data_IF_004321405052
#
_entry.id   IF_004321405052
#
_cell.length_a   1.000
_cell.length_b   1.000
_cell.length_c   1.000
_cell.angle_alpha   90.00
_cell.angle_beta   90.00
_cell.angle_gamma   90.00
#
_symmetry.space_group_name_H-M   'P 1'
#
loop_
_entity.id
_entity.type
_entity.pdbx_description
1 polymer ?
#
# COMPACT_ATOMS: atom_id res chain seq x y z
N UNK A 1 39.08 -3.67 30.66
CA UNK A 1 38.62 -3.78 28.87
C UNK A 1 36.85 -3.97 28.81
N UNK A 2 36.35 -2.41 28.50
CA UNK A 2 35.22 -2.32 28.17
C UNK A 2 35.16 -1.98 26.24
N UNK A 3 34.16 -2.12 25.88
CA UNK A 3 33.74 -2.05 24.29
C UNK A 3 34.17 -3.15 23.60
N UNK A 4 33.56 -3.52 22.73
CA UNK A 4 32.16 -3.11 22.09
C UNK A 4 31.39 -4.39 22.01
N UNK A 5 29.93 -4.89 22.86
CA UNK A 5 29.06 -5.40 21.93
C UNK A 5 28.61 -5.30 20.40
N UNK A 6 28.78 -5.88 19.58
CA UNK A 6 28.58 -5.91 18.23
C UNK A 6 27.69 -6.41 18.05
N UNK A 7 26.34 -5.42 18.17
CA UNK A 7 24.62 -5.29 18.44
C UNK A 7 25.22 -4.64 16.09
N UNK A 8 25.52 -5.42 15.55
CA UNK A 8 24.90 -5.09 14.04
C UNK A 8 23.21 -5.34 14.35
N UNK A 9 22.74 -4.13 14.78
CA UNK A 9 21.18 -4.37 14.61
C UNK A 9 21.13 -4.59 13.42
N UNK A 10 20.64 -5.80 12.47
CA UNK A 10 19.94 -5.78 11.02
C UNK A 10 18.97 -4.81 11.15
N UNK A 11 19.06 -3.39 11.64
CA UNK A 11 18.35 -2.30 10.50
C UNK A 11 17.41 -3.10 8.97
N UNK A 12 16.63 -3.51 9.27
CA UNK A 12 15.50 -4.10 8.26
C UNK A 12 15.21 -5.65 8.83
N UNK A 13 15.72 -6.02 9.40
CA UNK A 13 15.29 -7.63 10.19
C UNK A 13 13.78 -7.23 9.57
N UNK A 14 13.15 -8.96 9.05
CA UNK A 14 11.43 -9.26 9.19
C UNK A 14 11.14 -8.87 10.38
N UNK A 15 11.37 -9.42 11.73
CA UNK A 15 11.13 -8.69 12.85
C UNK A 15 10.53 -7.42 12.87
N UNK A 16 11.90 -6.49 12.64
CA UNK A 16 11.25 -5.13 12.51
C UNK A 16 10.67 -4.41 11.71
N UNK A 17 10.61 -4.92 10.89
CA UNK A 17 9.09 -4.41 9.68
C UNK A 17 7.79 -5.04 10.11
N UNK A 18 7.95 -6.06 10.72
CA UNK A 18 6.94 -7.10 11.25
C UNK A 18 6.25 -5.57 12.37
N UNK A 19 7.10 -5.07 13.31
CA UNK A 19 7.02 -4.14 14.25
C UNK A 19 6.56 -2.65 14.22
N UNK A 20 7.15 -2.44 12.86
CA UNK A 20 7.03 -1.11 12.67
C UNK A 20 5.76 -0.75 11.71
N UNK A 21 5.11 -1.89 10.51
CA UNK A 21 3.75 -1.89 10.14
C UNK A 21 2.72 -2.44 10.64
N UNK A 22 2.50 -3.38 11.05
CA UNK A 22 1.53 -3.98 11.79
C UNK A 22 0.66 -3.20 12.74
N UNK A 23 1.06 -1.98 13.66
CA UNK A 23 0.08 -1.44 13.84
C UNK A 23 -0.36 0.23 12.97
N UNK A 24 0.25 0.56 12.15
CA UNK A 24 -0.24 1.28 10.95
C UNK A 24 -1.10 0.55 10.13
N UNK A 25 -0.60 -0.37 10.04
CA UNK A 25 -1.70 -1.34 8.78
C UNK A 25 -3.14 -1.04 8.96
N UNK A 26 -2.96 -1.91 11.20
CA UNK A 26 -3.85 -2.12 11.32
C UNK A 26 -5.52 -0.67 11.60
N UNK A 27 -4.26 0.56 11.34
CA UNK A 27 -5.80 1.61 11.16
C UNK A 27 -6.37 1.89 9.69
N UNK A 28 -5.78 1.21 9.15
CA UNK A 28 -6.39 1.17 7.62
C UNK A 28 -7.15 -0.26 7.23
N UNK A 29 -6.86 -1.61 8.11
CA UNK A 29 -7.41 -2.57 6.93
C UNK A 29 -8.59 -2.78 7.23
N UNK A 30 -9.35 -1.88 8.39
CA UNK A 30 -10.77 -1.55 8.21
C UNK A 30 -11.71 -1.51 6.86
N UNK A 31 -10.89 -0.58 6.40
CA UNK A 31 -11.18 -0.26 5.35
C UNK A 31 -11.39 -1.34 3.78
N UNK A 32 -10.69 -2.16 4.02
CA UNK A 32 -10.25 -3.44 2.99
C UNK A 32 -11.62 -4.09 2.07
N UNK A 33 -12.52 -4.15 2.94
CA UNK A 33 -13.61 -4.61 2.08
C UNK A 33 -14.77 -3.66 1.22
N UNK A 34 -14.68 -2.18 2.12
CA UNK A 34 -14.92 -1.23 1.41
C UNK A 34 -14.03 -1.18 -0.15
N UNK A 35 -13.08 -0.95 0.33
CA UNK A 35 -11.94 -0.92 -0.73
C UNK A 35 -12.10 -1.95 -2.13
N UNK A 36 -12.67 -2.92 -2.09
CA UNK A 36 -12.42 -4.54 -2.80
C UNK A 36 -13.82 -4.28 -3.33
N UNK A 37 -14.91 -3.68 -2.54
CA UNK A 37 -16.34 -3.45 -3.03
C UNK A 37 -16.46 -2.30 -4.09
N UNK A 38 -15.51 -1.31 -3.75
CA UNK A 38 -15.58 -0.39 -5.06
C UNK A 38 -14.23 0.11 -6.15
N UNK A 39 -14.50 -0.78 -6.17
CA UNK A 39 -13.01 -1.58 -7.76
C UNK A 39 -14.02 -1.87 -8.65
N UNK A 40 -13.66 -0.99 -9.59
CA UNK A 40 -14.46 -0.65 -10.63
C UNK A 40 -13.73 -1.52 -11.94
N UNK A 41 -12.72 -1.48 -12.30
CA UNK A 41 -11.95 -1.90 -12.84
C UNK A 41 -11.96 -3.25 -12.24
N UNK A 42 -12.93 -4.39 -13.25
CA UNK A 42 -12.87 -5.67 -12.86
C UNK A 42 -11.51 -6.31 -13.68
N UNK A 43 -10.59 -6.72 -12.06
CA UNK A 43 -9.29 -7.43 -11.56
C UNK A 43 -9.63 -9.12 -12.74
N UNK A 44 -10.60 -8.62 -13.75
CA UNK A 44 -10.83 -10.52 -14.53
C UNK A 44 -9.57 -10.30 -15.54
N UNK A 45 -8.90 -11.49 -15.09
CA UNK A 45 -7.83 -11.57 -16.17
C UNK A 45 -7.90 -11.76 -17.36
N UNK A 46 -7.89 -10.55 -18.16
CA UNK A 46 -7.68 -10.10 -19.77
C UNK A 46 -6.83 -9.15 -19.88
N UNK A 47 -5.71 -9.41 -20.26
CA UNK A 47 -5.14 -8.82 -21.40
C UNK A 47 -5.98 -8.10 -22.83
N UNK A 48 -6.83 -7.21 -22.68
CA UNK A 48 -7.68 -6.41 -23.57
C UNK A 48 -7.79 -5.25 -23.62
N UNK A 49 -7.59 -4.46 -24.21
CA UNK A 49 -7.40 -2.97 -24.72
C UNK A 49 -9.12 -2.68 -24.56
N UNK A 50 -9.09 -1.81 -23.30
CA UNK A 50 -10.26 -1.15 -23.99
C UNK A 50 -10.12 0.03 -22.93
N UNK A 51 -10.25 1.59 -23.34
CA UNK A 51 -9.98 3.17 -23.15
C UNK A 51 -10.76 3.04 -22.32
N UNK A 52 -10.58 3.65 -21.10
CA UNK A 52 -11.49 3.84 -19.67
C UNK A 52 -12.70 5.02 -19.91
N UNK A 53 -13.62 4.64 -20.46
CA UNK A 53 -14.61 5.25 -20.45
C UNK A 53 -14.98 6.38 -19.29
N UNK A 54 -14.99 7.46 -19.24
CA UNK A 54 -15.83 8.76 -18.19
C UNK A 54 -16.04 7.83 -16.92
N UNK A 55 -15.14 8.02 -15.92
CA UNK A 55 -14.86 8.13 -14.50
C UNK A 55 -16.06 8.94 -14.10
N UNK A 56 -17.28 8.30 -13.60
CA UNK A 56 -18.45 9.21 -12.96
C UNK A 56 -17.71 9.79 -11.93
N UNK A 57 -18.12 11.43 -11.90
CA UNK A 57 -17.70 12.47 -10.86
C UNK A 57 -17.05 11.47 -9.59
N UNK A 58 -16.27 11.48 -9.04
CA UNK A 58 -15.95 10.83 -7.76
C UNK A 58 -17.04 11.27 -6.37
N UNK A 59 -18.03 10.72 -6.02
CA UNK A 59 -18.84 10.50 -4.79
C UNK A 59 -17.89 10.33 -3.86
N UNK A 60 -17.51 11.35 -3.02
CA UNK A 60 -16.29 11.63 -1.70
C UNK A 60 -17.75 10.90 -0.77
N UNK A 61 -17.92 9.34 -0.77
CA UNK A 61 -18.43 8.89 0.12
C UNK A 61 -17.85 9.09 1.54
N UNK A 62 -18.50 8.93 3.03
CA UNK A 62 -17.82 9.10 4.39
C UNK A 62 -16.41 8.06 4.32
N UNK A 63 -16.81 6.81 3.91
CA UNK A 63 -16.22 5.49 4.02
C UNK A 63 -14.32 6.32 3.34
N UNK A 64 -14.71 6.65 2.19
CA UNK A 64 -13.15 7.14 1.33
C UNK A 64 -12.55 8.14 2.04
N UNK A 65 -13.29 8.99 2.50
CA UNK A 65 -12.67 9.98 3.51
C UNK A 65 -11.78 9.39 5.16
N UNK A 66 -12.59 8.70 5.46
CA UNK A 66 -12.18 7.76 6.00
C UNK A 66 -11.18 6.78 6.68
N UNK A 67 -10.70 6.25 5.25
CA UNK A 67 -9.68 5.69 4.79
C UNK A 67 -8.38 6.48 4.63
N UNK A 68 -8.64 7.80 4.24
CA UNK A 68 -7.96 9.05 3.78
C UNK A 68 -7.62 9.65 4.92
N UNK A 69 -7.73 9.89 5.68
CA UNK A 69 -7.73 10.50 7.21
C UNK A 69 -7.28 9.25 8.17
N UNK A 70 -7.69 8.23 7.59
CA UNK A 70 -6.58 6.90 9.07
C UNK A 70 -5.27 6.93 8.76
N UNK A 71 -5.63 6.61 7.02
CA UNK A 71 -4.03 6.94 6.54
C UNK A 71 -2.80 7.58 6.44
N UNK A 72 -3.74 9.23 7.16
CA UNK A 72 -2.64 10.44 7.04
C UNK A 72 -2.41 10.12 8.99
N UNK A 73 -3.28 9.48 9.63
CA UNK A 73 -2.58 9.11 11.16
C UNK A 73 -1.62 7.94 10.74
N UNK A 74 -1.09 7.89 9.60
CA UNK A 74 -0.07 6.08 10.15
C UNK A 74 1.17 7.23 9.49
N UNK A 75 2.60 6.25 10.13
CA UNK A 75 4.01 6.90 9.21
C UNK A 75 3.93 5.80 8.36
N UNK A 76 3.70 5.70 7.61
CA UNK A 76 3.50 4.91 5.67
C UNK A 76 4.06 5.96 5.36
N UNK A 77 3.23 7.27 4.93
CA UNK A 77 3.50 8.11 4.64
C UNK A 77 4.51 9.20 3.92
N UNK A 78 5.60 8.70 3.15
CA UNK A 78 6.37 9.49 2.69
C UNK A 78 6.19 10.24 1.01
N UNK A 79 6.75 12.16 1.65
CA UNK A 79 6.66 12.71 0.94
C UNK A 79 7.92 12.15 -0.62
N UNK A 80 8.90 11.20 -0.31
CA UNK A 80 9.93 10.93 -1.48
C UNK A 80 9.78 9.85 -2.35
N UNK A 81 7.58 9.40 -1.96
CA UNK A 81 7.17 8.50 -2.94
C UNK A 81 7.47 8.36 -4.43
N UNK A 82 8.21 9.80 -4.95
CA UNK A 82 8.24 9.66 -6.72
C UNK A 82 9.88 9.05 -6.69
N UNK A 83 10.49 8.83 -5.75
CA UNK A 83 11.49 8.38 -5.78
C UNK A 83 11.25 6.39 -6.16
N UNK A 84 10.54 5.98 -5.25
CA UNK A 84 9.75 5.11 -5.93
C UNK A 84 9.27 4.44 -7.47
N UNK A 85 8.61 5.92 -7.93
CA UNK A 85 8.15 5.40 -9.11
C UNK A 85 9.15 5.46 -9.80
N UNK A 86 10.03 6.45 -10.23
CA UNK A 86 11.20 6.28 -10.94
C UNK A 86 12.06 4.98 -10.77
N UNK A 87 12.66 4.54 -9.78
CA UNK A 87 13.13 3.26 -9.40
C UNK A 87 12.99 1.69 -9.91
N UNK A 88 11.07 1.62 -9.69
CA UNK A 88 10.46 0.30 -9.98
C UNK A 88 10.48 1.04 -11.41
N UNK A 89 10.47 2.00 -12.22
CA UNK A 89 10.00 2.13 -13.88
C UNK A 89 7.88 2.28 -13.67
N UNK A 90 7.69 2.58 -12.44
CA UNK A 90 6.30 2.65 -12.30
C UNK A 90 5.19 4.15 -12.93
N UNK A 91 4.74 3.85 -14.29
CA UNK A 91 3.99 4.99 -15.17
C UNK A 91 2.58 5.10 -15.16
N UNK A 92 1.68 4.04 -14.65
CA UNK A 92 0.49 3.64 -14.86
C UNK A 92 -0.45 2.61 -13.86
N UNK A 93 -1.19 2.75 -13.69
CA UNK A 93 -1.97 1.97 -12.31
C UNK A 93 -1.79 0.20 -12.67
N UNK A 94 -1.65 -0.03 -13.98
CA UNK A 94 -1.24 -1.43 -14.20
C UNK A 94 0.11 -2.01 -13.70
N UNK A 95 1.32 -0.90 -13.98
CA UNK A 95 2.67 -1.12 -13.12
C UNK A 95 2.63 -1.46 -11.97
N UNK A 96 2.07 -0.58 -11.12
CA UNK A 96 1.82 -0.14 -9.56
C UNK A 96 0.90 -2.03 -9.74
N UNK A 97 0.31 -2.11 -9.97
CA UNK A 97 -0.34 -3.61 -9.90
C UNK A 97 0.27 -4.63 -9.77
N UNK A 98 0.96 -4.28 -10.86
CA UNK A 98 2.14 -5.74 -10.95
C UNK A 98 3.12 -5.71 -10.46
N UNK A 99 4.02 -4.50 -10.15
CA UNK A 99 4.51 -4.35 -8.97
C UNK A 99 3.95 -5.33 -7.09
N UNK A 100 2.91 -4.51 -7.06
CA UNK A 100 1.90 -5.21 -5.85
C UNK A 100 1.82 -6.67 -5.77
N UNK A 101 1.64 -7.00 -6.61
CA UNK A 101 1.40 -8.47 -7.02
C UNK A 101 2.83 -9.34 -6.72
N UNK A 102 3.74 -8.73 -6.96
CA UNK A 102 5.11 -9.46 -7.12
C UNK A 102 6.16 -9.13 -5.86
N UNK A 103 5.63 -7.85 -5.33
CA UNK A 103 6.40 -7.69 -3.93
C UNK A 103 6.62 -9.12 -2.48
N UNK A 104 7.88 -8.74 -1.85
CA UNK A 104 7.96 -9.52 -1.01
C UNK A 104 7.82 -8.47 0.70
N UNK A 105 8.28 -9.14 1.92
CA UNK A 105 8.73 -8.34 2.92
C UNK A 105 9.37 -7.36 3.18
N UNK A 106 10.44 -7.33 2.06
CA UNK A 106 11.31 -6.88 1.97
C UNK A 106 10.77 -5.13 1.05
N UNK A 107 9.65 -5.26 0.46
CA UNK A 107 9.00 -4.31 -0.93
C UNK A 107 8.19 -3.69 0.07
N UNK A 108 8.35 -3.35 1.59
CA UNK A 108 7.28 -2.73 2.51
C UNK A 108 6.90 -1.00 2.32
N UNK A 109 8.33 -0.52 2.35
CA UNK A 109 8.44 0.59 1.80
C UNK A 109 8.27 1.08 0.34
N UNK A 110 8.68 0.14 -0.22
CA UNK A 110 7.75 0.28 -1.97
C UNK A 110 6.63 0.27 -2.10
N UNK A 111 5.74 -0.35 -1.66
CA UNK A 111 4.57 -0.28 -1.01
C UNK A 111 4.03 0.75 -0.51
N UNK A 112 4.40 0.86 0.46
CA UNK A 112 4.48 2.21 1.44
C UNK A 112 4.27 3.58 0.26
N UNK A 113 5.43 3.63 -0.69
CA UNK A 113 5.15 4.69 -1.22
C UNK A 113 4.12 4.47 -2.75
N UNK A 114 3.87 3.83 -2.97
CA UNK A 114 2.97 3.37 -4.07
C UNK A 114 1.41 4.50 -3.27
N UNK A 115 0.89 3.12 -1.91
CA UNK A 115 0.04 4.00 -0.81
C UNK A 115 0.31 5.68 -0.93
N UNK A 116 1.43 5.89 -0.60
CA UNK A 116 1.79 7.67 -0.47
C UNK A 116 1.41 8.66 -2.04
N UNK A 117 1.71 8.08 -2.75
CA UNK A 117 1.38 8.74 -3.98
C UNK A 117 -0.15 9.06 -4.51
N UNK A 118 -1.03 8.24 -4.18
CA UNK A 118 -2.19 8.29 -4.03
C UNK A 118 -3.27 9.08 -2.84
N UNK A 119 -2.28 8.85 -2.01
CA UNK A 119 -3.32 9.93 -0.44
C UNK A 119 -2.56 10.94 -0.82
N UNK A 120 -1.65 11.35 -0.85
CA UNK A 120 -0.83 12.82 -1.05
C UNK A 120 -0.88 13.77 -2.38
N UNK A 121 -0.92 13.06 -3.48
CA UNK A 121 -1.11 13.91 -4.54
C UNK A 121 -2.96 13.94 -4.40
N UNK A 122 -3.86 13.49 -3.67
CA UNK A 122 -4.83 13.43 -3.77
C UNK A 122 -5.50 14.49 -2.91
N UNK A 123 -4.24 14.87 -1.96
CA UNK A 123 -4.90 16.11 -1.40
C UNK A 123 -5.12 17.42 -2.06
N UNK A 124 -4.26 17.38 -2.90
CA UNK A 124 -4.06 18.53 -4.32
C UNK A 124 -5.27 17.99 -5.11
N UNK A 125 -5.17 17.28 -5.59
CA UNK A 125 -6.64 16.73 -6.86
C UNK A 125 -7.43 15.49 -6.03
N UNK A 126 -8.13 15.39 -5.45
CA UNK A 126 -9.39 14.80 -4.44
C UNK A 126 -9.76 13.37 -5.61
N UNK A 127 -9.96 13.30 -7.10
CA UNK A 127 -10.34 12.82 -7.93
C UNK A 127 -9.03 11.55 -7.71
N UNK A 128 -7.87 11.81 -7.56
CA UNK A 128 -6.63 10.54 -7.35
C UNK A 128 -7.55 9.32 -6.12
N UNK A 129 -7.68 10.56 -5.47
CA UNK A 129 -8.71 9.00 -4.38
C UNK A 129 -9.58 7.94 -4.89
N UNK A 130 -10.45 8.35 -5.85
CA UNK A 130 -11.45 8.01 -6.58
C UNK A 130 -11.00 7.06 -7.43
N UNK A 131 -9.58 7.53 -8.17
CA UNK A 131 -8.88 6.80 -9.44
C UNK A 131 -7.99 5.36 -9.02
N UNK A 132 -7.74 5.74 -7.52
CA UNK A 132 -7.05 4.35 -6.65
C UNK A 132 -8.01 3.42 -6.36
N UNK A 133 -9.51 3.93 -5.73
CA UNK A 133 -9.77 2.94 -5.35
C UNK A 133 -10.75 1.98 -7.18
N UNK A 134 -10.96 2.95 -7.84
CA UNK A 134 -11.52 2.36 -8.95
C UNK A 134 -10.58 1.74 -9.78
N UNK A 135 -9.57 1.94 -10.15
CA UNK A 135 -8.35 0.87 -10.44
C UNK A 135 -7.76 -0.01 -9.55
N UNK A 136 -8.10 -0.19 -8.40
CA UNK A 136 -7.89 -0.88 -7.48
C UNK A 136 -6.72 -1.10 -6.38
N UNK A 137 -5.77 -0.18 -7.11
CA UNK A 137 -4.60 0.21 -6.66
C UNK A 137 -4.38 -0.06 -4.89
N UNK A 138 -5.31 1.36 -4.35
CA UNK A 138 -5.53 1.34 -2.73
C UNK A 138 -5.98 -0.19 -1.92
N UNK A 139 -6.71 -0.84 -2.58
CA UNK A 139 -7.13 -2.17 -1.95
C UNK A 139 -5.59 -3.41 -2.11
N UNK A 140 -5.22 -3.53 -3.26
CA UNK A 140 -4.15 -4.32 -3.58
C UNK A 140 -2.84 -3.62 -3.00
N UNK A 141 -2.98 -2.93 -2.80
CA UNK A 141 -1.73 -2.30 -1.74
C UNK A 141 -1.91 -2.44 -0.34
N UNK A 142 -3.14 -2.17 0.02
CA UNK A 142 -2.78 -2.61 1.29
C UNK A 142 -3.09 -3.91 1.94
N UNK A 143 -3.98 -4.75 1.10
CA UNK A 143 -4.46 -6.15 1.54
C UNK A 143 -2.62 -6.93 1.09
N UNK A 144 -2.38 -5.89 0.15
CA UNK A 144 -0.39 -6.89 -0.19
C UNK A 144 0.49 -6.95 1.23
N UNK A 145 0.15 -5.71 2.19
CA UNK A 145 0.97 -5.48 3.18
C UNK A 145 0.64 -6.18 4.28
N UNK A 146 -0.95 -5.91 4.40
CA UNK A 146 -1.25 -6.91 5.26
C UNK A 146 -0.98 -8.24 5.34
N UNK A 147 -0.83 -9.30 3.92
CA UNK A 147 -1.16 -10.42 3.87
C UNK A 147 0.44 -11.00 3.92
N UNK A 148 1.25 -9.89 3.96
CA UNK A 148 2.73 -10.10 3.93
C UNK A 148 3.19 -10.08 5.35
N UNK A 149 2.52 -8.94 6.27
CA UNK A 149 2.79 -9.17 7.57
C UNK A 149 2.03 -10.35 8.77
N UNK A 150 1.19 -10.96 7.88
CA UNK A 150 0.21 -11.91 8.68
C UNK A 150 0.99 -12.93 8.10
N UNK A 151 1.53 -13.35 6.87
CA UNK A 151 2.40 -14.72 6.57
C UNK A 151 3.60 -14.78 7.30
N UNK A 152 4.26 -13.57 7.47
CA UNK A 152 6.00 -13.65 8.18
C UNK A 152 5.49 -13.62 9.93
N UNK A 153 4.33 -12.76 10.24
CA UNK A 153 3.93 -12.61 11.77
C UNK A 153 3.43 -14.03 12.07
N UNK A 154 2.92 -14.96 11.67
CA UNK A 154 2.19 -16.11 12.13
C UNK A 154 3.78 -16.86 12.01
N UNK A 155 4.86 -17.18 11.31
CA UNK A 155 6.12 -17.69 10.92
C UNK A 155 7.22 -17.61 12.12
N UNK A 156 7.02 -16.84 12.36
CA UNK A 156 7.84 -16.16 13.96
C UNK A 156 6.96 -16.94 15.62
N UNK A 157 5.77 -16.95 15.26
CA UNK A 157 5.10 -17.26 16.53
C UNK A 157 5.32 -18.81 16.56
N UNK A 158 5.61 -19.87 15.22
CA UNK A 158 5.56 -21.02 15.27
C UNK A 158 7.05 -22.12 15.27
N UNK A 159 8.16 -20.53 15.93
CA UNK A 159 9.69 -21.27 16.01
C UNK A 159 9.70 -20.82 17.42
N UNK A 160 9.07 -20.70 18.20
CA UNK A 160 9.16 -20.91 19.82
C UNK A 160 8.59 -21.56 20.13
#
# INVERSE_FOLDING_TARGET
MSMENDNNVNENSVEDIILRYRPELAKITPYLNWLKENVKVEVAQTYSNSELKSIPFPVYDSNLLGFVKAAQTTNLLDRNYVYVYSENHLRNYKDELLFIQEAGITDMDALAGILSSYILRGMVKGSVWSEGVATGVLYQVVKKMDELIKFWGQDNLSRQ
#
